data_IF_566302495972
#
_entry.id   IF_566302495972
#
_cell.length_a   1.000
_cell.length_b   1.000
_cell.length_c   1.000
_cell.angle_alpha   90.00
_cell.angle_beta   90.00
_cell.angle_gamma   90.00
#
_symmetry.space_group_name_H-M   'P 1'
#
loop_
_entity.id
_entity.type
_entity.pdbx_description
1 polymer ?
#
# COMPACT_ATOMS: atom_id res chain seq x y z
N UNK A 1 54.77 -62.35 37.21
CA UNK A 1 53.85 -62.72 35.85
C UNK A 1 52.66 -61.63 35.71
N UNK A 2 52.98 -60.25 34.86
CA UNK A 2 52.28 -59.23 34.61
C UNK A 2 51.75 -58.77 33.59
N UNK A 3 50.32 -59.67 33.46
CA UNK A 3 49.39 -59.39 32.29
C UNK A 3 49.32 -57.71 32.05
N UNK A 4 49.88 -57.60 30.65
CA UNK A 4 49.11 -56.15 30.14
C UNK A 4 47.82 -56.35 29.75
N UNK A 5 47.22 -54.97 30.06
CA UNK A 5 46.21 -54.89 29.53
C UNK A 5 46.11 -53.80 28.52
N UNK A 6 45.94 -54.40 27.11
CA UNK A 6 45.27 -53.23 25.89
C UNK A 6 44.43 -52.58 26.44
N UNK A 7 44.76 -51.58 26.22
CA UNK A 7 43.41 -50.72 25.56
C UNK A 7 43.48 -50.34 24.36
N UNK A 8 42.00 -50.84 23.75
CA UNK A 8 41.55 -50.40 22.43
C UNK A 8 41.02 -48.71 22.32
N UNK A 9 41.20 -47.77 21.66
CA UNK A 9 40.58 -46.74 21.40
C UNK A 9 39.77 -46.86 20.22
N UNK A 10 38.54 -47.01 20.84
CA UNK A 10 37.45 -46.82 19.39
C UNK A 10 37.79 -44.50 19.03
N UNK A 11 38.12 -44.32 17.64
CA UNK A 11 37.96 -43.43 17.38
C UNK A 11 36.23 -43.29 17.28
N UNK A 12 35.46 -42.14 17.71
CA UNK A 12 34.24 -42.38 17.18
C UNK A 12 34.42 -40.49 15.91
N UNK A 13 34.32 -41.39 14.78
CA UNK A 13 34.00 -40.08 13.71
C UNK A 13 32.87 -39.67 13.70
N UNK A 14 32.65 -38.45 14.44
CA UNK A 14 31.42 -37.48 14.42
C UNK A 14 31.21 -37.09 12.63
N UNK A 15 30.39 -37.41 12.25
CA UNK A 15 29.89 -37.04 10.44
C UNK A 15 29.63 -35.54 10.82
N UNK A 16 30.47 -34.65 10.23
CA UNK A 16 30.62 -33.19 10.03
C UNK A 16 29.26 -33.06 9.37
N UNK A 17 28.28 -32.54 9.59
CA UNK A 17 26.88 -32.39 8.90
C UNK A 17 27.07 -30.65 8.40
N UNK A 18 28.30 -30.73 7.12
CA UNK A 18 27.99 -29.56 6.74
C UNK A 18 26.96 -29.05 6.75
N UNK A 19 26.44 -27.80 7.05
CA UNK A 19 25.11 -26.86 6.74
C UNK A 19 25.93 -26.48 5.76
N UNK A 20 24.95 -26.66 4.32
CA UNK A 20 25.56 -26.06 3.01
C UNK A 20 24.65 -24.74 3.04
N UNK A 21 25.78 -24.00 3.30
CA UNK A 21 25.49 -22.13 3.41
C UNK A 21 25.73 -21.98 1.65
N UNK A 22 23.86 -21.62 1.64
CA UNK A 22 23.74 -21.34 0.15
C UNK A 22 24.34 -20.18 -0.24
N UNK A 23 25.83 -20.32 -1.38
CA UNK A 23 25.87 -18.78 -1.84
C UNK A 23 25.04 -17.41 -2.26
N UNK A 24 25.58 -16.43 -2.14
CA UNK A 24 24.94 -15.19 -2.43
C UNK A 24 24.15 -15.38 -4.12
N UNK A 25 24.86 -16.12 -4.40
CA UNK A 25 24.79 -16.27 -6.14
C UNK A 25 23.41 -17.07 -6.33
N UNK A 26 23.67 -18.95 -5.53
CA UNK A 26 22.30 -19.48 -5.96
C UNK A 26 21.08 -19.05 -5.14
N UNK A 27 21.29 -17.69 -3.99
CA UNK A 27 20.28 -17.16 -3.47
C UNK A 27 19.33 -15.92 -4.26
N UNK A 28 20.37 -15.24 -5.17
CA UNK A 28 19.88 -14.67 -6.31
C UNK A 28 19.01 -15.50 -7.80
N UNK A 29 19.41 -16.56 -7.85
CA UNK A 29 19.18 -17.16 -8.73
C UNK A 29 17.56 -17.83 -8.58
N UNK A 30 17.90 -18.50 -6.98
CA UNK A 30 16.23 -19.06 -6.28
C UNK A 30 15.16 -18.02 -6.92
N UNK A 31 15.75 -16.08 -6.30
CA UNK A 31 14.82 -15.09 -6.14
C UNK A 31 14.50 -15.15 -8.19
N UNK A 32 15.15 -15.12 -8.53
CA UNK A 32 14.64 -14.86 -10.22
C UNK A 32 13.63 -16.28 -10.46
N UNK A 33 14.48 -17.20 -10.77
CA UNK A 33 13.42 -18.35 -10.80
C UNK A 33 12.05 -17.81 -10.35
N UNK A 34 11.83 -18.09 -8.87
CA UNK A 34 10.96 -17.17 -8.58
C UNK A 34 9.85 -16.36 -8.86
N UNK A 35 10.52 -15.07 -8.60
CA UNK A 35 10.27 -14.00 -9.70
C UNK A 35 9.21 -14.86 -11.29
N UNK A 36 10.05 -14.83 -11.97
CA UNK A 36 9.76 -15.42 -13.14
C UNK A 36 8.58 -16.21 -13.42
N UNK A 37 8.21 -16.98 -12.29
CA UNK A 37 7.06 -17.99 -11.96
C UNK A 37 6.08 -17.46 -11.84
N UNK A 38 6.34 -16.63 -10.60
CA UNK A 38 5.10 -15.73 -10.19
C UNK A 38 3.95 -14.91 -11.51
N UNK A 39 5.47 -13.98 -12.27
CA UNK A 39 4.83 -13.27 -13.24
C UNK A 39 4.13 -14.34 -14.36
N UNK A 40 5.00 -15.23 -14.55
CA UNK A 40 4.09 -16.66 -15.56
C UNK A 40 2.57 -16.51 -15.33
N UNK A 41 2.83 -16.92 -13.81
CA UNK A 41 1.83 -17.25 -13.34
C UNK A 41 0.33 -16.44 -13.13
N UNK A 42 0.41 -15.26 -13.00
CA UNK A 42 0.11 -13.69 -13.24
C UNK A 42 -0.66 -13.72 -14.62
N UNK A 43 0.37 -13.67 -15.78
CA UNK A 43 0.23 -13.64 -16.51
C UNK A 43 -1.33 -14.25 -17.24
N UNK A 44 -1.26 -15.85 -17.14
CA UNK A 44 -2.14 -17.00 -17.10
C UNK A 44 -3.77 -16.63 -16.41
N UNK A 45 -3.19 -16.15 -15.81
CA UNK A 45 -4.08 -15.46 -14.59
C UNK A 45 -5.26 -14.19 -15.20
N UNK A 46 -4.52 -13.52 -15.90
CA UNK A 46 -5.04 -12.28 -15.72
C UNK A 46 -5.60 -12.51 -17.42
N UNK A 47 -5.27 -13.43 -18.57
CA UNK A 47 -6.03 -13.91 -19.28
C UNK A 47 -7.08 -14.33 -19.03
N UNK A 48 -6.90 -15.18 -18.46
CA UNK A 48 -8.66 -16.18 -17.82
C UNK A 48 -9.68 -14.72 -17.08
N UNK A 49 -9.18 -13.91 -16.12
CA UNK A 49 -9.97 -12.74 -16.18
C UNK A 49 -10.63 -12.02 -16.90
N UNK A 50 -9.85 -11.62 -18.01
CA UNK A 50 -9.91 -11.17 -19.12
C UNK A 50 -11.41 -11.74 -20.05
N UNK A 51 -11.18 -12.90 -20.01
CA UNK A 51 -12.37 -13.87 -20.50
C UNK A 51 -13.34 -13.80 -19.38
N UNK A 52 -13.66 -13.87 -18.57
CA UNK A 52 -14.53 -14.15 -17.54
C UNK A 52 -14.52 -12.77 -17.01
N UNK A 53 -15.76 -12.07 -16.98
CA UNK A 53 -16.29 -10.74 -16.78
C UNK A 53 -17.26 -10.42 -15.79
N UNK A 54 -18.12 -11.39 -15.14
CA UNK A 54 -19.02 -11.53 -14.80
C UNK A 54 -18.73 -11.17 -12.66
N UNK A 55 -18.05 -11.52 -12.41
CA UNK A 55 -17.06 -11.03 -11.16
C UNK A 55 -15.61 -10.85 -10.81
N UNK A 56 -15.11 -9.85 -10.29
CA UNK A 56 -13.74 -9.46 -9.89
C UNK A 56 -13.46 -10.28 -9.04
N UNK A 57 -12.28 -11.52 -9.53
CA UNK A 57 -11.75 -12.41 -8.66
C UNK A 57 -10.15 -12.80 -8.74
N UNK A 58 -9.53 -12.47 -8.20
CA UNK A 58 -8.22 -12.24 -7.34
C UNK A 58 -7.05 -13.14 -8.39
N UNK A 59 -6.71 -12.05 -9.07
CA UNK A 59 -5.83 -13.38 -10.30
C UNK A 59 -4.32 -13.07 -9.52
N UNK A 60 -3.81 -12.66 -8.30
CA UNK A 60 -2.41 -12.98 -7.76
C UNK A 60 -3.15 -12.59 -6.17
N UNK A 61 -2.51 -12.92 -5.15
CA UNK A 61 -2.65 -12.18 -3.22
C UNK A 61 -1.26 -13.26 -3.30
N UNK A 62 -0.09 -12.09 -2.57
CA UNK A 62 0.58 -12.31 -1.74
C UNK A 62 0.45 -11.48 -0.49
N UNK A 63 0.87 -13.07 0.60
CA UNK A 63 1.09 -12.52 2.08
C UNK A 63 2.87 -11.62 2.08
N UNK A 64 2.45 -10.91 2.90
CA UNK A 64 3.51 -10.13 3.02
C UNK A 64 4.58 -10.47 4.44
N UNK A 65 5.79 -10.15 4.27
CA UNK A 65 6.15 -10.59 5.40
C UNK A 65 6.35 -10.09 6.68
N UNK A 66 6.73 -10.67 7.40
CA UNK A 66 6.72 -9.60 8.79
C UNK A 66 6.57 -8.35 9.44
N UNK A 67 7.69 -7.73 8.44
CA UNK A 67 8.52 -6.23 8.30
C UNK A 67 6.67 -5.23 7.84
N UNK A 68 5.93 -6.40 7.19
CA UNK A 68 5.17 -5.13 6.37
C UNK A 68 3.41 -5.59 7.52
N UNK A 69 3.59 -6.01 8.27
CA UNK A 69 2.23 -6.80 9.37
C UNK A 69 1.29 -5.38 9.21
N UNK A 70 2.43 -3.58 9.04
CA UNK A 70 1.29 -2.94 9.33
C UNK A 70 1.11 -2.19 7.93
N UNK A 71 1.47 -2.70 6.89
CA UNK A 71 0.68 -2.22 5.51
C UNK A 71 -0.54 -1.52 5.58
N UNK A 72 0.11 0.05 5.29
CA UNK A 72 -0.91 0.88 4.66
C UNK A 72 -1.06 1.40 3.47
N UNK A 73 -1.22 2.74 3.05
CA UNK A 73 -1.42 3.31 1.83
C UNK A 73 -0.29 2.43 0.70
N UNK A 74 -0.99 2.88 -0.51
CA UNK A 74 0.13 2.08 -1.95
C UNK A 74 -0.04 3.60 -2.75
N UNK A 75 1.76 3.53 -2.97
CA UNK A 75 1.79 4.50 -3.80
C UNK A 75 2.37 3.82 -4.94
N UNK A 76 1.87 4.02 -6.71
CA UNK A 76 2.67 3.56 -7.86
C UNK A 76 3.72 4.48 -7.95
N UNK A 77 5.28 3.93 -8.19
CA UNK A 77 6.77 4.46 -8.88
C UNK A 77 6.47 4.54 -10.43
N UNK A 78 7.19 5.06 -11.49
CA UNK A 78 7.20 5.12 -12.48
C UNK A 78 7.87 3.59 -12.89
N UNK A 79 8.54 2.79 -11.85
CA UNK A 79 9.10 1.70 -12.71
C UNK A 79 8.09 0.32 -12.55
N UNK A 80 6.51 0.80 -12.23
CA UNK A 80 5.86 -0.34 -11.89
C UNK A 80 5.91 -0.82 -10.66
N UNK A 81 6.76 -0.11 -9.72
CA UNK A 81 6.62 -1.03 -8.12
C UNK A 81 5.88 -0.23 -7.20
N UNK A 82 5.42 -0.74 -5.99
CA UNK A 82 4.99 -0.09 -5.36
C UNK A 82 5.38 0.61 -3.96
N UNK A 83 5.45 1.99 -3.05
CA UNK A 83 5.58 2.10 -1.96
C UNK A 83 4.46 2.02 -1.10
N UNK A 84 4.98 1.84 -0.21
CA UNK A 84 4.29 1.42 1.59
C UNK A 84 4.57 1.87 2.43
N UNK A 85 4.14 2.13 3.45
CA UNK A 85 4.94 2.39 4.82
C UNK A 85 4.35 1.85 6.00
N UNK A 86 4.79 1.54 7.01
CA UNK A 86 4.39 1.51 8.35
C UNK A 86 3.85 2.48 8.81
N UNK A 87 2.69 2.32 9.30
CA UNK A 87 1.62 3.33 9.97
C UNK A 87 1.97 3.54 11.35
N UNK A 88 2.87 2.91 12.29
CA UNK A 88 3.68 3.65 13.70
C UNK A 88 5.01 4.37 13.57
N UNK A 89 5.90 4.12 12.75
CA UNK A 89 7.15 4.68 12.40
C UNK A 89 6.76 5.37 11.00
N UNK A 90 7.82 5.96 10.41
CA UNK A 90 8.64 6.61 9.13
C UNK A 90 9.39 5.88 8.17
N UNK A 91 8.74 5.00 7.97
CA UNK A 91 9.81 3.56 7.57
C UNK A 91 8.77 3.43 6.04
N UNK A 92 9.18 3.28 4.97
CA UNK A 92 8.80 3.38 3.75
C UNK A 92 9.51 2.12 2.90
N UNK A 93 8.93 1.09 2.32
CA UNK A 93 8.92 0.05 1.51
C UNK A 93 9.10 -0.38 0.58
N UNK A 94 9.29 -0.56 -0.66
CA UNK A 94 9.34 -0.70 -2.24
C UNK A 94 8.90 -2.57 -2.49
N UNK A 95 7.61 -2.63 -3.19
CA UNK A 95 7.14 -3.86 -3.20
C UNK A 95 7.06 -4.30 -4.69
N UNK A 96 7.47 -5.38 -5.35
CA UNK A 96 7.28 -5.58 -7.07
C UNK A 96 5.65 -6.34 -6.75
N UNK A 97 4.71 -5.53 -6.95
CA UNK A 97 3.49 -6.12 -7.08
C UNK A 97 2.93 -7.12 -7.97
N UNK A 98 3.56 -7.37 -9.53
CA UNK A 98 3.75 -8.79 -10.08
C UNK A 98 4.03 -9.72 -9.14
N UNK A 99 4.78 -9.69 -8.04
CA UNK A 99 5.53 -11.25 -7.82
C UNK A 99 5.30 -11.05 -6.02
N UNK A 100 4.66 -9.59 -5.48
CA UNK A 100 5.38 -9.91 -4.13
C UNK A 100 6.22 -9.79 -3.22
N UNK A 101 7.40 -9.62 -3.95
CA UNK A 101 8.54 -9.56 -3.40
C UNK A 101 9.12 -7.96 -2.62
N UNK A 102 9.02 -8.10 -1.99
CA UNK A 102 9.79 -6.87 -1.08
C UNK A 102 11.15 -6.60 -1.41
N UNK A 103 11.10 -5.66 -2.77
CA UNK A 103 12.98 -4.88 -3.10
C UNK A 103 13.71 -3.99 -1.75
N UNK A 104 13.10 -3.20 -1.10
CA UNK A 104 13.77 -2.76 0.04
C UNK A 104 13.02 -1.68 0.81
N UNK A 105 13.58 -1.52 1.72
CA UNK A 105 13.20 -1.04 3.14
C UNK A 105 14.36 0.34 3.55
N UNK A 106 13.47 1.49 3.51
CA UNK A 106 14.34 2.65 4.31
C UNK A 106 13.76 3.52 5.63
N UNK A 107 14.18 4.72 5.85
CA UNK A 107 13.44 5.26 7.00
C UNK A 107 13.61 6.29 6.55
N UNK A 108 12.79 7.54 7.67
CA UNK A 108 13.01 9.09 7.61
C UNK A 108 14.07 9.11 8.80
N UNK A 109 14.90 10.27 8.98
CA UNK A 109 16.17 9.97 9.91
C UNK A 109 15.85 10.39 10.71
N UNK A 110 16.26 9.95 11.95
CA UNK A 110 15.85 10.29 13.26
C UNK A 110 14.81 9.18 13.76
N UNK A 111 14.76 8.63 13.31
CA UNK A 111 13.13 7.39 13.72
C UNK A 111 12.32 7.95 14.38
N UNK A 112 11.84 8.49 13.24
CA UNK A 112 9.95 9.02 12.99
C UNK A 112 9.45 8.36 13.50
N UNK A 113 8.45 8.59 14.63
CA UNK A 113 7.06 7.93 14.87
C UNK A 113 5.71 8.90 14.72
N UNK A 114 4.70 8.26 14.21
CA UNK A 114 3.98 9.49 13.90
C UNK A 114 2.55 8.23 13.66
N UNK A 115 1.34 8.68 13.43
CA UNK A 115 0.39 7.96 12.77
C UNK A 115 0.44 7.90 11.44
N UNK A 116 0.96 7.41 10.61
CA UNK A 116 0.81 7.83 9.42
C UNK A 116 0.07 6.70 8.32
N UNK A 117 -1.02 7.53 7.55
CA UNK A 117 -1.96 6.87 6.99
C UNK A 117 -2.29 6.46 5.23
N UNK A 118 -1.59 7.89 4.55
CA UNK A 118 -0.75 7.53 3.43
C UNK A 118 0.02 7.92 2.74
N UNK A 119 0.52 7.07 1.83
CA UNK A 119 1.48 7.48 0.89
C UNK A 119 1.31 8.28 -0.71
N UNK A 120 2.20 8.82 -1.41
CA UNK A 120 2.04 9.41 -2.89
C UNK A 120 3.30 9.66 -3.56
N UNK A 121 3.93 9.25 -4.92
CA UNK A 121 4.97 10.14 -5.28
C UNK A 121 4.20 11.51 -6.21
N UNK A 122 5.16 12.25 -6.14
CA UNK A 122 5.24 13.19 -7.58
C UNK A 122 6.49 13.65 -7.88
N UNK A 123 6.72 13.35 -9.01
CA UNK A 123 8.32 12.97 -9.79
C UNK A 123 9.25 12.15 -8.93
N UNK A 124 10.38 13.19 -8.25
CA UNK A 124 11.28 12.37 -7.68
C UNK A 124 10.79 12.76 -6.15
N UNK A 125 10.02 12.97 -5.62
CA UNK A 125 9.52 13.20 -4.07
C UNK A 125 8.43 12.66 -3.37
N UNK A 126 8.63 11.77 -2.44
CA UNK A 126 7.69 10.86 -2.19
C UNK A 126 6.33 11.92 -0.60
N UNK A 127 5.33 12.21 -0.63
CA UNK A 127 4.82 12.67 0.34
C UNK A 127 3.91 11.39 1.32
N UNK A 128 4.25 11.57 2.31
CA UNK A 128 3.44 10.93 3.48
C UNK A 128 2.95 11.66 4.41
N UNK A 129 1.68 11.09 4.64
CA UNK A 129 0.70 11.67 5.61
C UNK A 129 0.86 11.12 7.06
N UNK A 130 0.29 11.95 7.83
CA UNK A 130 0.29 11.95 9.31
C UNK A 130 -1.30 11.70 9.20
N UNK A 131 -2.47 11.64 10.28
CA UNK A 131 -3.66 11.26 10.25
C UNK A 131 -4.11 12.79 10.45
N UNK A 132 -3.28 13.60 11.44
CA UNK A 132 -3.61 14.85 11.55
C UNK A 132 -3.44 15.93 10.51
N UNK A 133 -2.82 15.24 9.65
CA UNK A 133 -2.60 16.76 8.11
C UNK A 133 -1.45 16.77 8.39
N UNK A 134 -0.29 16.70 8.97
CA UNK A 134 0.89 16.64 8.29
C UNK A 134 1.50 15.74 7.50
N UNK A 135 2.50 16.53 6.39
CA UNK A 135 2.51 15.78 5.43
C UNK A 135 4.22 16.01 4.96
N UNK A 136 4.93 14.72 5.39
CA UNK A 136 6.34 14.47 5.40
C UNK A 136 6.87 14.40 3.84
N UNK A 137 7.55 15.44 3.30
CA UNK A 137 8.35 15.17 1.97
C UNK A 137 9.75 14.78 2.22
N UNK A 138 10.18 13.80 1.42
CA UNK A 138 11.53 13.55 1.31
C UNK A 138 11.88 12.57 -0.11
N UNK A 139 12.73 12.13 -0.77
CA UNK A 139 13.65 11.42 -1.63
C UNK A 139 13.13 9.42 -0.93
N UNK A 140 13.20 9.51 -2.38
CA UNK A 140 13.10 7.76 -2.43
C UNK A 140 14.63 7.82 -1.78
N UNK A 141 15.12 6.32 -0.73
CA UNK A 141 16.31 6.18 -0.35
C UNK A 141 16.64 5.06 -0.80
N UNK A 142 17.95 4.71 -0.95
CA UNK A 142 18.64 3.34 -0.94
C UNK A 142 17.97 2.09 0.24
N UNK A 143 18.31 1.12 0.27
CA UNK A 143 18.26 0.07 1.13
C UNK A 143 18.56 0.23 2.46
N UNK A 144 18.14 0.33 3.80
CA UNK A 144 18.12 0.74 4.81
C UNK A 144 18.82 1.94 5.06
N UNK A 145 18.65 2.70 3.77
CA UNK A 145 19.22 4.23 4.23
C UNK A 145 18.20 4.82 5.23
N UNK A 146 18.64 6.00 5.82
CA UNK A 146 17.98 7.23 6.96
C UNK A 146 17.90 8.49 5.77
N UNK A 147 16.58 8.48 5.11
CA UNK A 147 16.91 9.97 4.35
C UNK A 147 16.05 11.41 5.16
N UNK A 148 16.95 12.44 4.83
CA UNK A 148 16.36 13.74 5.35
C UNK A 148 14.94 13.98 4.87
N UNK A 149 14.03 14.50 5.17
CA UNK A 149 12.97 14.94 5.09
C UNK A 149 12.23 16.45 5.80
N UNK A 150 11.22 16.99 5.04
CA UNK A 150 10.62 18.29 5.87
C UNK A 150 9.05 18.18 6.15
N UNK A 151 8.84 19.00 7.22
CA UNK A 151 7.36 18.61 7.16
C UNK A 151 6.45 20.13 6.95
N UNK A 152 5.35 19.44 6.41
CA UNK A 152 3.85 21.04 5.81
C UNK A 152 2.67 20.59 7.11
N UNK A 153 2.74 20.82 7.63
CA UNK A 153 1.77 21.16 8.70
C UNK A 153 0.35 21.93 7.81
N UNK A 154 -0.69 21.25 7.35
CA UNK A 154 -1.89 21.31 6.89
C UNK A 154 -2.60 22.47 7.90
N UNK A 155 -2.90 21.96 9.24
CA UNK A 155 -3.20 22.18 10.39
C UNK A 155 -4.98 21.88 10.21
N UNK A 156 -5.17 20.98 9.77
CA UNK A 156 -6.84 20.50 9.45
C UNK A 156 -6.75 19.06 10.54
N UNK A 157 -5.81 18.93 11.15
CA UNK A 157 -6.06 17.67 11.95
C UNK A 157 -7.35 18.27 13.58
N UNK A 158 -7.39 19.45 13.85
CA UNK A 158 -8.71 19.55 14.46
C UNK A 158 -9.90 19.43 13.96
N UNK A 159 -9.92 19.31 12.43
CA UNK A 159 -11.03 19.30 11.55
C UNK A 159 -11.67 18.06 11.10
N UNK A 160 -10.07 17.52 10.54
CA UNK A 160 -10.35 16.11 10.08
C UNK A 160 -9.38 15.06 10.43
N UNK A 161 -9.82 13.38 10.42
CA UNK A 161 -9.22 12.85 10.60
C UNK A 161 -8.32 11.96 9.05
N UNK A 162 -7.26 12.04 8.95
CA UNK A 162 -6.94 11.62 7.13
C UNK A 162 -6.22 10.25 6.91
N UNK A 163 -7.16 9.52 6.04
CA UNK A 163 -6.12 8.15 5.53
C UNK A 163 -5.99 7.84 4.00
N UNK A 164 -5.92 9.11 3.59
CA UNK A 164 -5.86 8.92 2.11
C UNK A 164 -4.91 10.13 1.33
N UNK A 165 -4.00 9.55 0.46
CA UNK A 165 -3.13 10.56 -0.02
C UNK A 165 -3.21 10.12 -1.55
N UNK A 166 -3.30 11.31 -2.63
CA UNK A 166 -2.80 10.90 -4.08
C UNK A 166 -2.43 11.94 -4.80
N UNK A 167 -1.40 12.29 -5.39
CA UNK A 167 -1.13 12.80 -6.52
C UNK A 167 -1.54 13.07 -7.76
N UNK A 168 -2.22 14.55 -8.21
CA UNK A 168 -2.94 14.55 -9.15
C UNK A 168 -2.25 14.94 -10.32
N UNK A 169 -1.62 14.41 -11.10
CA UNK A 169 -0.03 14.92 -11.93
C UNK A 169 -0.88 16.13 -12.90
N UNK A 170 -2.41 15.89 -13.65
CA UNK A 170 -3.16 16.72 -14.47
C UNK A 170 -2.95 18.26 -13.74
N UNK A 171 -2.84 18.24 -12.23
CA UNK A 171 -3.08 19.72 -11.67
C UNK A 171 -1.94 20.04 -10.92
N UNK A 172 -1.10 19.20 -10.98
CA UNK A 172 0.19 19.43 -9.92
C UNK A 172 -0.53 19.79 -8.69
N UNK A 173 -1.15 19.03 -8.13
CA UNK A 173 -1.58 19.02 -6.61
C UNK A 173 -1.78 17.65 -5.77
N UNK A 174 -1.54 18.11 -4.91
CA UNK A 174 -1.72 16.98 -3.41
C UNK A 174 -3.16 16.52 -3.34
N UNK A 175 -4.37 15.42 -3.29
CA UNK A 175 -5.43 15.52 -3.19
C UNK A 175 -5.74 14.57 -1.60
N UNK A 176 -6.31 14.96 -0.79
CA UNK A 176 -6.33 13.97 0.78
C UNK A 176 -7.84 14.02 1.02
N UNK A 177 -8.16 12.70 1.29
CA UNK A 177 -9.99 12.84 1.77
C UNK A 177 -9.92 12.01 3.22
N UNK A 178 -10.62 13.76 3.76
CA UNK A 178 -10.96 13.35 4.98
C UNK A 178 -11.78 11.42 5.64
N UNK A 179 -11.09 10.84 6.51
CA UNK A 179 -11.99 9.75 6.56
C UNK A 179 -13.18 9.70 8.17
N UNK A 180 -12.91 10.98 8.75
CA UNK A 180 -13.50 11.37 9.72
C UNK A 180 -13.58 13.40 10.38
N UNK A 181 -14.78 13.37 9.51
CA UNK A 181 -15.00 14.72 10.26
C UNK A 181 -14.91 15.12 12.59
N UNK A 182 -13.95 15.77 12.72
CA UNK A 182 -13.75 15.86 13.78
C UNK A 182 -15.24 16.17 14.04
N UNK A 183 -15.53 15.70 15.59
CA UNK A 183 -16.93 16.32 16.64
C UNK A 183 -18.21 16.01 15.67
N UNK A 184 -18.46 15.32 14.83
CA UNK A 184 -19.28 14.93 13.88
C UNK A 184 -19.37 13.55 14.14
N UNK A 185 -20.73 12.71 14.43
CA UNK A 185 -20.75 11.17 14.85
C UNK A 185 -20.94 10.25 13.47
N UNK A 186 -21.21 11.01 12.34
CA UNK A 186 -22.00 10.70 11.17
C UNK A 186 -21.62 12.12 9.88
N UNK A 187 -20.92 11.86 9.26
CA UNK A 187 -20.58 13.04 8.28
C UNK A 187 -21.36 13.05 7.14
N UNK A 188 -22.26 14.13 7.24
CA UNK A 188 -23.04 14.33 5.65
C UNK A 188 -22.32 14.26 4.68
N UNK A 189 -21.24 14.80 4.26
CA UNK A 189 -20.36 15.12 3.22
C UNK A 189 -18.96 14.48 3.50
N UNK A 190 -18.50 13.67 2.03
CA UNK A 190 -16.99 13.30 1.89
C UNK A 190 -16.12 14.92 2.07
N UNK A 191 -15.51 15.08 2.52
CA UNK A 191 -14.41 16.02 2.44
C UNK A 191 -13.04 15.63 1.38
N UNK A 192 -12.89 16.67 0.51
CA UNK A 192 -12.04 16.27 -0.11
C UNK A 192 -11.13 17.77 -0.47
N UNK A 193 -9.51 17.48 0.22
CA UNK A 193 -8.49 18.87 -0.02
C UNK A 193 -7.53 18.80 -1.01
N UNK A 194 -7.35 19.56 -1.34
CA UNK A 194 -6.94 19.83 -2.64
C UNK A 194 -5.77 20.93 -2.39
N UNK A 195 -4.87 20.44 -2.36
CA UNK A 195 -2.86 20.89 -2.30
C UNK A 195 -2.09 21.56 -3.39
N UNK A 196 -2.17 22.48 -4.66
CA UNK A 196 -1.12 22.83 -5.37
C UNK A 196 0.21 22.51 -4.64
N UNK A 197 0.89 21.90 -5.28
CA UNK A 197 2.19 22.29 -5.21
C UNK A 197 2.83 23.57 -6.00
N UNK A 198 4.14 23.94 -5.56
CA UNK A 198 4.77 23.68 -3.80
C UNK A 198 3.66 24.10 -2.50
N UNK A 199 3.35 23.10 -1.89
CA UNK A 199 2.57 23.22 -0.76
C UNK A 199 2.45 24.72 -0.10
N UNK A 200 0.79 24.68 -0.06
CA UNK A 200 0.52 26.34 0.29
C UNK A 200 -0.28 26.18 0.86
N UNK A 201 -0.63 26.32 2.13
CA UNK A 201 -2.09 26.65 2.91
C UNK A 201 -3.17 28.12 2.41
N UNK A 202 -2.39 29.05 1.60
CA UNK A 202 -3.67 29.77 1.36
C UNK A 202 -4.03 29.66 0.03
N UNK A 203 -3.67 28.40 -1.02
CA UNK A 203 -4.33 27.41 -2.21
C UNK A 203 -4.82 26.72 -1.86
N UNK A 204 -5.11 25.95 -0.91
CA UNK A 204 -5.63 24.72 -0.34
C UNK A 204 -7.07 24.63 -0.98
N UNK A 205 -7.56 23.66 -1.34
CA UNK A 205 -9.43 24.04 -2.00
C UNK A 205 -9.84 22.69 -1.20
N UNK A 206 -11.06 23.33 -0.96
CA UNK A 206 -12.05 21.96 -0.68
C UNK A 206 -13.29 21.00 -1.42
N UNK A 207 -13.26 20.05 -1.79
CA UNK A 207 -14.24 19.71 -2.81
C UNK A 207 -15.78 19.10 -1.67
N UNK A 208 -16.62 19.65 -1.45
CA UNK A 208 -17.52 18.58 -0.82
C UNK A 208 -18.63 17.98 -1.60
N UNK A 209 -18.61 16.63 -0.98
CA UNK A 209 -19.63 15.53 -1.53
C UNK A 209 -20.54 15.52 -0.94
N UNK A 210 -21.93 15.09 -1.11
CA UNK A 210 -22.95 14.90 -0.52
C UNK A 210 -22.59 13.49 -0.16
N UNK A 211 -23.15 12.78 1.02
CA UNK A 211 -22.59 11.57 1.69
C UNK A 211 -23.62 10.68 1.02
N UNK A 212 -24.82 11.00 0.76
CA UNK A 212 -25.82 10.12 0.19
C UNK A 212 -25.44 10.17 -1.21
N UNK A 213 -24.68 10.99 -2.47
CA UNK A 213 -24.56 10.47 -3.53
C UNK A 213 -23.40 9.26 -3.44
N UNK A 214 -22.72 9.26 -2.74
CA UNK A 214 -21.40 7.98 -2.19
C UNK A 214 -21.72 7.21 -1.92
N UNK A 215 -22.86 7.06 -1.22
CA UNK A 215 -23.27 5.59 -0.52
C UNK A 215 -24.15 5.28 -1.99
N UNK A 216 -24.82 5.77 -1.98
CA UNK A 216 -25.65 5.72 -3.19
C UNK A 216 -27.15 4.89 -2.58
N UNK A 217 -27.59 3.07 -3.37
CA UNK A 217 -28.21 2.59 -2.93
C UNK A 217 -27.45 1.53 -1.96
N UNK A 218 -26.32 1.47 -1.68
CA UNK A 218 -25.37 1.03 -0.53
C UNK A 218 -26.21 0.43 0.58
N UNK A 219 -25.80 0.06 1.33
CA UNK A 219 -26.40 -0.58 3.08
C UNK A 219 -25.76 0.29 4.36
N UNK A 220 -24.41 1.01 3.44
CA UNK A 220 -23.41 1.50 4.55
C UNK A 220 -24.56 3.09 5.23
N UNK A 221 -24.50 3.84 6.34
CA UNK A 221 -24.92 4.81 6.95
C UNK A 221 -23.74 5.85 6.75
N UNK A 222 -22.41 5.64 6.36
CA UNK A 222 -21.68 6.51 5.44
C UNK A 222 -20.31 6.22 4.67
N UNK A 223 -19.16 6.79 4.35
CA UNK A 223 -18.05 6.13 3.53
C UNK A 223 -16.71 6.76 4.61
N UNK A 224 -15.76 5.70 4.94
CA UNK A 224 -14.84 6.16 5.58
C UNK A 224 -13.70 6.08 4.76
N UNK A 225 -13.10 7.20 4.02
CA UNK A 225 -12.06 6.35 3.41
C UNK A 225 -10.89 5.95 3.98
N UNK A 226 -10.23 4.97 3.59
CA UNK A 226 -8.52 4.24 4.08
C UNK A 226 -7.98 4.86 2.75
N UNK A 227 -7.90 4.87 1.73
CA UNK A 227 -7.19 5.21 0.69
C UNK A 227 -7.71 6.08 -0.86
N UNK A 228 -6.66 6.57 -1.41
CA UNK A 228 -7.26 6.90 -2.67
C UNK A 228 -5.85 6.68 -3.67
N UNK A 229 -6.75 6.26 -4.89
CA UNK A 229 -5.71 6.57 -6.24
C UNK A 229 -7.03 7.38 -7.09
N UNK A 230 -5.80 7.11 -8.41
CA UNK A 230 -6.22 7.86 -9.54
C UNK A 230 -6.30 6.41 -10.85
N UNK A 231 -7.34 6.49 -11.15
CA UNK A 231 -7.31 5.71 -12.36
C UNK A 231 -6.45 6.62 -13.71
N UNK A 232 -5.45 5.87 -14.20
CA UNK A 232 -4.34 6.50 -15.14
C UNK A 232 -5.30 6.24 -16.68
N UNK A 233 -6.67 6.16 -16.72
CA UNK A 233 -6.98 5.95 -17.99
C UNK A 233 -8.05 7.01 -18.34
N UNK A 234 -9.13 7.06 -17.13
CA UNK A 234 -10.13 7.61 -16.86
C UNK A 234 -9.62 9.18 -16.41
N UNK A 235 -8.99 9.34 -15.22
CA UNK A 235 -8.28 10.18 -14.62
C UNK A 235 -9.36 10.24 -13.45
N UNK A 236 -10.37 9.54 -12.90
CA UNK A 236 -11.04 9.35 -11.82
C UNK A 236 -10.40 8.91 -10.74
N UNK A 237 -11.20 9.79 -9.42
CA UNK A 237 -10.58 9.06 -7.89
C UNK A 237 -10.53 7.71 -7.58
N UNK A 238 -10.02 6.73 -7.49
CA UNK A 238 -10.04 4.95 -6.87
C UNK A 238 -10.23 5.35 -5.36
N UNK A 239 -11.39 5.32 -4.69
CA UNK A 239 -11.41 5.74 -3.46
C UNK A 239 -11.75 3.78 -2.19
N UNK A 240 -11.46 3.58 -1.55
CA UNK A 240 -11.23 2.67 -0.94
C UNK A 240 -11.53 3.14 0.72
N UNK A 241 -12.80 2.29 1.40
CA UNK A 241 -13.16 2.02 2.80
C UNK A 241 -13.00 1.04 3.54
N UNK A 242 -12.23 0.78 4.29
CA UNK A 242 -12.08 -0.70 4.98
C UNK A 242 -13.14 -0.69 5.85
N UNK A 243 -13.81 0.15 6.58
CA UNK A 243 -15.41 -0.32 7.66
C UNK A 243 -16.00 -0.43 6.47
N UNK A 244 -16.33 -0.06 5.54
CA UNK A 244 -17.52 -0.40 4.58
C UNK A 244 -17.27 -1.49 3.71
N UNK A 245 -15.75 -1.70 3.42
CA UNK A 245 -15.51 -2.49 2.39
C UNK A 245 -15.94 -2.52 1.40
N UNK A 246 -15.53 -1.04 0.92
CA UNK A 246 -16.46 0.01 -0.30
C UNK A 246 -15.14 0.32 -1.24
N UNK A 247 -15.56 0.34 -2.53
CA UNK A 247 -15.36 1.02 -3.43
C UNK A 247 -16.00 1.97 -3.92
N UNK A 248 -15.28 3.23 -4.44
CA UNK A 248 -16.01 4.50 -4.74
C UNK A 248 -15.17 4.98 -5.74
N UNK A 249 -15.63 4.99 -7.19
CA UNK A 249 -15.23 5.64 -8.08
C UNK A 249 -15.92 7.07 -8.18
N UNK A 250 -15.23 8.17 -8.36
CA UNK A 250 -15.96 9.27 -8.97
C UNK A 250 -15.07 10.34 -9.75
N UNK A 251 -15.29 11.21 -10.46
CA UNK A 251 -14.67 12.49 -11.34
C UNK A 251 -13.89 13.41 -10.50
N UNK A 252 -12.97 14.15 -10.76
CA UNK A 252 -12.17 15.30 -9.73
C UNK A 252 -13.23 16.06 -9.36
N UNK A 253 -14.77 16.15 -10.34
CA UNK A 253 -15.38 17.59 -9.65
C UNK A 253 -16.26 17.17 -8.68
N UNK A 254 -16.35 15.48 -8.36
CA UNK A 254 -17.29 15.40 -7.63
C UNK A 254 -18.59 14.15 -7.60
N UNK A 255 -18.72 14.11 -9.01
CA UNK A 255 -19.61 13.11 -9.30
C UNK A 255 -19.39 11.60 -9.70
N UNK A 256 -20.16 11.04 -9.00
CA UNK A 256 -20.40 9.54 -8.20
C UNK A 256 -20.44 8.69 -9.89
N UNK A 257 -19.29 7.59 -10.03
CA UNK A 257 -19.28 7.31 -11.18
C UNK A 257 -20.10 5.71 -10.98
N UNK A 258 -19.64 5.07 -9.78
CA UNK A 258 -19.84 3.60 -9.36
C UNK A 258 -19.57 3.93 -7.92
N UNK A 259 -20.29 3.18 -7.17
CA UNK A 259 -20.00 3.14 -5.46
C UNK A 259 -20.29 1.58 -5.47
N UNK A 260 -19.76 0.82 -4.91
CA UNK A 260 -20.32 -0.28 -3.97
C UNK A 260 -19.47 -1.28 -3.21
N UNK A 261 -19.41 -2.55 -3.01
CA UNK A 261 -18.57 -3.47 -1.89
C UNK A 261 -17.28 -3.96 -2.74
N UNK A 262 -16.10 -3.37 -2.15
CA UNK A 262 -14.98 -4.21 -2.43
C UNK A 262 -15.39 -6.04 -3.25
N UNK A 263 -14.33 -6.36 -3.88
CA UNK A 263 -14.37 -8.09 -4.06
C UNK A 263 -14.63 -8.41 -2.59
N UNK A 264 -14.92 -9.72 -2.75
CA UNK A 264 -15.09 -10.73 -1.04
C UNK A 264 -13.44 -10.80 -0.97
N UNK A 265 -13.40 -10.80 0.81
CA UNK A 265 -11.95 -11.72 0.97
C UNK A 265 -10.97 -10.65 1.97
N UNK A 266 -11.27 -9.57 1.68
CA UNK A 266 -10.16 -8.11 2.39
C UNK A 266 -10.99 -8.13 3.53
N UNK A 267 -10.15 -7.98 4.26
CA UNK A 267 -10.34 -8.25 6.04
C UNK A 267 -9.84 -6.27 6.65
N UNK A 268 -8.88 -5.61 6.34
CA UNK A 268 -8.58 -4.63 6.75
C UNK A 268 -8.10 -4.10 5.32
N UNK A 269 -8.86 -3.81 4.43
CA UNK A 269 -8.27 -2.70 3.07
C UNK A 269 -7.94 -1.45 3.35
N UNK A 270 -6.56 -1.04 3.61
CA UNK A 270 -5.83 0.24 3.70
C UNK A 270 -5.14 0.76 2.98
N UNK A 271 -4.94 0.10 1.54
CA UNK A 271 -4.03 0.60 0.71
C UNK A 271 -4.90 0.43 -1.01
N UNK A 272 -4.90 1.06 -1.56
CA UNK A 272 -5.45 0.77 -3.03
C UNK A 272 -4.48 1.27 -4.00
N UNK A 273 -4.17 1.02 -5.22
CA UNK A 273 -3.21 1.26 -6.61
C UNK A 273 -3.95 1.02 -7.52
N UNK A 274 -3.72 1.65 -8.89
CA UNK A 274 -4.10 1.67 -10.21
C UNK A 274 -3.09 1.58 -10.95
N UNK A 275 -3.02 -0.08 -12.07
CA UNK A 275 -1.49 0.30 -12.81
C UNK A 275 -1.98 0.85 -14.32
N UNK A 276 -1.11 1.16 -15.23
CA UNK A 276 -1.07 1.53 -16.48
C UNK A 276 -1.37 -0.06 -16.99
N UNK A 277 -1.40 -1.39 -16.67
CA UNK A 277 -1.77 -2.46 -17.56
C UNK A 277 -2.80 -2.86 -16.58
N UNK A 278 -3.75 -2.06 -16.14
CA UNK A 278 -5.18 -2.58 -15.53
C UNK A 278 -5.30 -3.33 -14.49
N UNK A 279 -4.27 -2.98 -13.65
CA UNK A 279 -4.66 -4.09 -12.32
C UNK A 279 -5.03 -3.42 -11.04
N UNK A 280 -5.96 -3.42 -10.73
CA UNK A 280 -5.98 -2.92 -9.17
C UNK A 280 -5.71 -3.74 -8.13
N UNK A 281 -5.07 -3.06 -7.75
CA UNK A 281 -4.00 -3.76 -6.07
C UNK A 281 -4.61 -3.02 -5.18
N UNK A 282 -4.71 -3.91 -3.83
CA UNK A 282 -5.35 -3.64 -2.53
C UNK A 282 -4.28 -4.29 -1.46
N UNK A 283 -3.98 -3.19 -0.66
CA UNK A 283 -2.88 -3.95 0.40
C UNK A 283 -4.38 -4.60 1.59
N UNK A 284 -3.69 -5.33 2.34
CA UNK A 284 -5.17 -5.81 3.88
C UNK A 284 -3.47 -5.47 4.80
N UNK A 285 -3.68 -4.62 5.70
CA UNK A 285 -3.04 -4.52 6.89
C UNK A 285 -3.48 -6.33 7.81
N UNK A 286 -2.35 -6.66 8.51
CA UNK A 286 -2.60 -7.89 9.48
C UNK A 286 -3.34 -7.66 10.62
N UNK A 287 -4.48 -8.55 10.49
CA UNK A 287 -5.11 -8.34 11.59
C UNK A 287 -5.32 -10.04 12.52
N UNK A 288 -7.24 -10.60 12.17
CA UNK A 288 -7.31 -11.69 11.78
C UNK A 288 -6.47 -13.14 10.84
N UNK A 289 -5.76 -12.05 9.97
CA UNK A 289 -5.45 -12.75 8.45
C UNK A 289 -4.09 -12.05 8.68
N UNK A 290 -3.15 -12.55 8.06
CA UNK A 290 -1.60 -11.81 7.41
C UNK A 290 -1.97 -10.99 7.00
N UNK A 291 -1.05 -10.05 6.69
CA UNK A 291 -0.91 -8.85 6.17
C UNK A 291 -0.72 -9.06 4.34
N UNK A 292 -1.74 -9.03 3.05
CA UNK A 292 -1.59 -9.33 1.87
C UNK A 292 -1.51 -7.95 1.09
N UNK A 293 -0.98 -8.44 -0.40
CA UNK A 293 -1.35 -7.63 -1.68
C UNK A 293 -2.27 -8.40 -2.25
N UNK A 294 -3.60 -7.86 -2.91
CA UNK A 294 -4.00 -9.00 -3.89
C UNK A 294 -4.53 -8.00 -4.90
N UNK A 295 -4.26 -8.86 -5.83
CA UNK A 295 -4.05 -8.33 -7.23
C UNK A 295 -5.54 -8.42 -7.91
N UNK A 296 -6.19 -7.64 -8.90
CA UNK A 296 -7.48 -7.76 -9.96
C UNK A 296 -7.20 -7.41 -10.91
N UNK A 297 -8.31 -7.99 -11.93
CA UNK A 297 -8.35 -7.21 -13.63
C UNK A 297 -9.24 -5.59 -12.96
N UNK A 298 -8.56 -4.52 -13.71
CA UNK A 298 -9.19 -3.36 -13.01
C UNK A 298 -9.87 -3.30 -14.45
N UNK A 299 -11.19 -2.68 -14.23
CA UNK A 299 -12.18 -1.95 -15.65
C UNK A 299 -12.85 -1.13 -14.69
N UNK A 300 -12.62 0.31 -15.31
CA UNK A 300 -12.87 1.36 -15.08
C UNK A 300 -14.51 1.43 -15.36
#
# INVERSE_FOLDING_TARGET
MIGARSFVLLAVLSPWVGACRETPQAKAAEVQRVEAARKQTLARRLAVADANREKPVPVAQWVMPPELREISGLALTTRGTVLTHDDNIGRVYEINPETGILIKGFSLAGGVRGDFEAITVAGNEVYLLESKGKIYTFKEGADAEQVPYSVFDTHLGKECEFESLVYEADSTRLVMVCKKIRGKNEPHELLIYRLPLPLNRSTMTTLRVPIDDVIGSNKWKSFHPSDINIDPFTKNYVIIASREKGLLVMTPEGDVVRSGPLPDGHNQPEGVAVTSDSILIISDEANVKPAAITLYRWRP
#
